data_IF_459611267263
#
_entry.id   IF_459611267263
#
_cell.length_a   1.000
_cell.length_b   1.000
_cell.length_c   1.000
_cell.angle_alpha   90.00
_cell.angle_beta   90.00
_cell.angle_gamma   90.00
#
_symmetry.space_group_name_H-M   'P 1'
#
loop_
_entity.id
_entity.type
_entity.pdbx_description
1 polymer ?
#
# COMPACT_ATOMS: atom_id res chain seq x y z
N UNK A 1 22.64 -33.60 -51.83
CA UNK A 1 21.25 -32.91 -51.71
C UNK A 1 21.24 -31.48 -51.35
N UNK A 2 20.16 -31.05 -51.87
CA UNK A 2 20.46 -29.24 -51.64
C UNK A 2 19.40 -29.20 -50.69
N UNK A 3 19.32 -28.27 -49.71
CA UNK A 3 17.88 -27.54 -48.87
C UNK A 3 18.44 -25.92 -49.34
N UNK A 4 17.33 -25.16 -49.33
CA UNK A 4 16.92 -24.09 -50.14
C UNK A 4 16.94 -22.52 -49.48
N UNK A 5 17.54 -21.65 -50.11
CA UNK A 5 17.73 -20.51 -49.80
C UNK A 5 16.35 -20.47 -48.65
N UNK A 6 16.72 -19.59 -47.73
CA UNK A 6 15.51 -18.69 -46.94
C UNK A 6 15.76 -16.99 -47.58
N UNK A 7 14.48 -17.54 -48.09
CA UNK A 7 14.41 -15.84 -48.72
C UNK A 7 14.34 -14.73 -47.68
N UNK A 8 15.67 -13.87 -48.30
CA UNK A 8 15.68 -12.60 -47.42
C UNK A 8 14.25 -11.86 -46.80
N UNK A 9 14.05 -11.55 -45.84
CA UNK A 9 12.75 -10.58 -45.12
C UNK A 9 13.18 -9.22 -46.33
N UNK A 10 11.45 -8.71 -47.00
CA UNK A 10 11.75 -7.80 -47.90
C UNK A 10 11.77 -6.94 -46.38
N UNK A 11 12.31 -5.79 -46.96
CA UNK A 11 12.36 -4.09 -46.64
C UNK A 11 11.03 -3.76 -45.97
N UNK A 12 10.48 -3.84 -44.98
CA UNK A 12 9.42 -3.06 -44.68
C UNK A 12 9.82 -1.88 -43.39
N UNK A 13 10.81 -0.82 -44.02
CA UNK A 13 11.43 0.29 -44.06
C UNK A 13 10.95 1.49 -44.24
N UNK A 14 10.06 1.76 -44.36
CA UNK A 14 9.16 2.76 -45.59
C UNK A 14 8.47 3.46 -45.08
N UNK A 15 7.33 3.05 -43.64
CA UNK A 15 6.47 3.45 -42.97
C UNK A 15 6.20 4.04 -42.14
N UNK A 16 7.36 3.52 -40.82
CA UNK A 16 7.75 4.13 -39.25
C UNK A 16 8.49 5.42 -39.42
N UNK A 17 9.09 5.35 -40.87
CA UNK A 17 10.32 7.02 -40.64
C UNK A 17 8.77 8.10 -40.80
N UNK A 18 7.94 8.37 -41.53
CA UNK A 18 7.41 9.46 -40.89
C UNK A 18 6.60 10.14 -40.14
N UNK A 19 6.35 8.76 -38.73
CA UNK A 19 6.04 9.40 -37.56
C UNK A 19 6.87 10.10 -36.22
N UNK A 20 8.33 8.74 -36.71
CA UNK A 20 9.32 9.64 -36.09
C UNK A 20 10.11 10.70 -36.70
N UNK A 21 10.00 11.02 -38.04
CA UNK A 21 10.21 12.24 -38.33
C UNK A 21 9.69 13.85 -38.47
N UNK A 22 7.93 12.93 -37.86
CA UNK A 22 7.37 14.24 -37.70
C UNK A 22 7.40 14.37 -35.92
N UNK A 23 7.74 13.47 -35.39
CA UNK A 23 8.12 13.45 -33.86
C UNK A 23 9.71 14.15 -33.44
N UNK A 24 10.34 14.12 -34.52
CA UNK A 24 11.76 15.03 -34.49
C UNK A 24 11.13 16.23 -35.25
N UNK A 25 10.35 16.53 -36.57
CA UNK A 25 10.67 17.59 -37.08
C UNK A 25 9.41 18.86 -36.88
N UNK A 26 8.92 18.19 -36.03
CA UNK A 26 7.73 19.02 -35.10
C UNK A 26 8.99 19.99 -33.92
N UNK A 27 10.41 19.66 -34.10
CA UNK A 27 10.85 20.64 -33.70
C UNK A 27 11.76 20.73 -34.52
N UNK A 28 12.02 20.43 -35.57
CA UNK A 28 12.79 22.20 -36.41
C UNK A 28 12.74 22.88 -36.08
N UNK A 29 13.63 23.85 -35.74
CA UNK A 29 13.26 25.71 -35.39
C UNK A 29 13.21 25.86 -36.89
N UNK A 30 11.87 26.78 -36.69
CA UNK A 30 11.08 28.23 -37.13
C UNK A 30 11.91 28.83 -36.21
N UNK A 31 12.61 30.08 -36.99
CA UNK A 31 13.33 31.27 -36.60
C UNK A 31 12.22 31.75 -35.33
N UNK A 32 13.49 32.03 -34.06
CA UNK A 32 13.40 32.10 -32.88
C UNK A 32 12.08 33.61 -32.56
N UNK A 33 11.30 33.34 -32.90
CA UNK A 33 10.31 34.50 -31.87
C UNK A 33 8.96 33.95 -31.55
N UNK A 34 8.35 32.94 -31.87
CA UNK A 34 6.85 32.46 -31.44
C UNK A 34 7.26 30.52 -30.74
N UNK A 35 7.38 30.85 -29.49
CA UNK A 35 6.85 28.95 -28.63
C UNK A 35 5.71 28.85 -28.80
N UNK A 36 5.27 27.77 -29.10
CA UNK A 36 4.06 27.88 -30.29
C UNK A 36 3.29 27.89 -28.51
N UNK A 37 2.31 28.72 -28.91
CA UNK A 37 1.04 28.83 -27.85
C UNK A 37 0.55 27.55 -27.26
N UNK A 38 -0.05 27.89 -26.13
CA UNK A 38 -0.60 25.99 -25.21
C UNK A 38 -1.85 25.39 -25.97
N UNK A 39 -2.41 26.22 -26.90
CA UNK A 39 -3.59 25.61 -27.70
C UNK A 39 -2.96 24.60 -28.78
N UNK A 40 -1.66 24.97 -29.65
CA UNK A 40 -0.87 24.36 -30.94
C UNK A 40 -0.16 23.54 -30.36
N UNK A 41 0.36 23.73 -29.23
CA UNK A 41 0.98 22.49 -28.34
C UNK A 41 0.29 21.44 -27.86
N UNK A 42 -0.98 21.82 -27.11
CA UNK A 42 -2.18 20.95 -26.74
C UNK A 42 -2.40 19.91 -28.07
N UNK A 43 -2.92 20.57 -29.44
CA UNK A 43 -3.10 20.09 -30.31
C UNK A 43 -2.18 18.71 -31.01
N UNK A 44 -0.51 19.44 -30.67
CA UNK A 44 -0.13 18.33 -31.38
C UNK A 44 0.17 17.42 -30.53
N UNK A 45 0.42 17.74 -29.03
CA UNK A 45 0.18 16.49 -28.17
C UNK A 45 -0.95 15.41 -28.45
N UNK A 46 -2.42 15.68 -28.71
CA UNK A 46 -2.92 14.86 -28.82
C UNK A 46 -3.27 14.21 -30.50
N UNK A 47 -2.62 14.65 -31.62
CA UNK A 47 -2.34 14.29 -32.46
C UNK A 47 -1.23 12.82 -32.60
N UNK A 48 -0.03 13.26 -31.65
CA UNK A 48 0.75 12.33 -31.71
C UNK A 48 0.26 11.35 -30.41
N UNK A 49 -0.81 11.52 -29.44
CA UNK A 49 -1.23 10.67 -28.46
C UNK A 49 -2.41 9.73 -29.23
N UNK A 50 -2.91 9.82 -30.34
CA UNK A 50 -4.00 9.52 -31.25
C UNK A 50 -3.05 8.48 -32.23
N UNK A 51 -1.61 9.00 -32.85
CA UNK A 51 -0.36 8.24 -34.14
C UNK A 51 -0.20 7.35 -32.89
N UNK A 52 0.57 7.49 -31.46
CA UNK A 52 1.55 5.94 -31.18
C UNK A 52 -0.12 5.24 -30.61
N UNK A 53 -1.24 5.62 -30.24
CA UNK A 53 -2.25 4.68 -29.89
C UNK A 53 -2.68 3.23 -31.22
N UNK A 54 -2.20 3.53 -32.60
CA UNK A 54 -2.41 3.27 -33.53
C UNK A 54 -1.59 2.30 -34.23
N UNK A 55 0.15 2.93 -33.69
CA UNK A 55 1.32 2.37 -34.01
C UNK A 55 1.31 0.81 -33.42
N UNK A 56 1.93 -0.30 -34.23
CA UNK A 56 2.26 -1.52 -34.55
C UNK A 56 3.50 -1.39 -34.30
N UNK A 57 4.56 -1.34 -32.91
CA UNK A 57 6.08 -1.66 -32.65
C UNK A 57 6.22 -3.07 -33.04
N UNK A 58 7.22 -3.80 -33.89
CA UNK A 58 7.33 -4.90 -33.58
C UNK A 58 8.86 -4.74 -33.47
N UNK A 59 9.57 -4.00 -33.23
CA UNK A 59 11.47 -3.93 -32.55
C UNK A 59 11.12 -3.01 -31.19
N UNK A 60 12.40 -3.81 -30.82
CA UNK A 60 13.07 -3.01 -29.33
C UNK A 60 13.01 -1.29 -30.21
N UNK A 61 14.12 -1.69 -31.10
CA UNK A 61 14.54 -0.20 -31.55
C UNK A 61 13.02 1.10 -31.06
N UNK A 62 12.44 0.42 -32.30
CA UNK A 62 10.45 1.49 -32.39
C UNK A 62 10.15 1.54 -31.33
N UNK A 63 9.70 0.28 -30.22
CA UNK A 63 9.27 0.61 -29.07
C UNK A 63 9.96 1.77 -27.97
N UNK A 64 11.21 1.72 -28.29
CA UNK A 64 12.24 2.67 -27.51
C UNK A 64 11.38 4.00 -27.80
N UNK A 65 11.40 4.58 -29.33
CA UNK A 65 11.21 5.85 -29.47
C UNK A 65 9.93 5.89 -29.79
N UNK A 66 8.70 5.37 -29.68
CA UNK A 66 7.34 5.56 -28.83
C UNK A 66 7.19 5.41 -27.62
N UNK A 67 8.06 5.14 -26.61
CA UNK A 67 8.44 4.93 -25.50
C UNK A 67 8.58 6.64 -24.81
N UNK A 68 9.98 7.02 -25.69
CA UNK A 68 10.44 8.40 -25.44
C UNK A 68 9.16 9.41 -26.21
N UNK A 69 8.42 9.43 -27.22
CA UNK A 69 7.64 9.86 -27.83
C UNK A 69 6.44 10.61 -26.82
N UNK A 70 5.80 8.80 -26.75
CA UNK A 70 4.92 9.05 -25.30
C UNK A 70 5.35 10.25 -23.98
N UNK A 71 6.37 9.37 -23.31
CA UNK A 71 7.12 10.45 -22.55
C UNK A 71 7.07 11.62 -22.33
N UNK A 72 7.64 12.08 -23.47
CA UNK A 72 7.73 13.56 -24.04
C UNK A 72 5.97 14.09 -23.60
N UNK A 73 5.51 13.36 -24.36
CA UNK A 73 3.67 14.36 -24.40
C UNK A 73 3.40 14.05 -23.01
N UNK A 74 3.47 13.01 -22.56
CA UNK A 74 2.86 12.71 -21.10
C UNK A 74 3.25 13.59 -20.22
N UNK A 75 4.45 13.80 -20.57
CA UNK A 75 5.28 14.96 -18.86
C UNK A 75 5.34 16.55 -19.58
N UNK A 76 5.17 17.02 -20.65
CA UNK A 76 4.85 18.09 -21.33
C UNK A 76 3.17 18.46 -20.67
N UNK A 77 2.44 17.39 -20.58
CA UNK A 77 1.00 17.69 -19.85
C UNK A 77 1.10 17.28 -18.67
N UNK A 78 1.97 16.97 -18.09
CA UNK A 78 1.80 16.80 -16.38
C UNK A 78 2.70 18.04 -15.88
N UNK A 79 3.91 18.30 -16.42
CA UNK A 79 4.35 19.58 -15.92
C UNK A 79 4.05 20.96 -16.05
N UNK A 80 2.85 21.01 -17.48
CA UNK A 80 2.63 22.54 -17.78
C UNK A 80 1.00 22.43 -17.61
N UNK A 81 0.59 23.34 -16.65
CA UNK A 81 -0.71 23.48 -15.83
C UNK A 81 -1.53 24.24 -17.21
N UNK A 82 -0.83 24.52 -18.13
CA UNK A 82 -2.16 25.14 -19.49
C UNK A 82 -2.10 23.97 -20.06
N UNK A 83 -1.24 23.30 -20.26
CA UNK A 83 -1.56 21.78 -21.18
C UNK A 83 -2.18 20.71 -20.54
N UNK A 84 -2.47 20.71 -18.93
CA UNK A 84 -3.28 20.08 -18.31
C UNK A 84 -4.29 20.31 -18.30
N UNK A 85 -5.45 20.46 -19.36
CA UNK A 85 -6.90 20.68 -19.64
C UNK A 85 -7.28 19.94 -20.46
N UNK A 86 -8.80 19.60 -19.85
CA UNK A 86 -9.68 18.80 -20.28
C UNK A 86 -9.32 17.40 -21.78
N UNK A 87 -9.40 18.77 -22.64
CA UNK A 87 -8.91 17.79 -24.17
C UNK A 87 -7.65 17.12 -24.02
N UNK A 88 -6.66 17.64 -23.43
CA UNK A 88 -5.19 16.77 -23.12
C UNK A 88 -5.40 15.43 -22.57
N UNK A 89 -6.01 15.98 -21.03
CA UNK A 89 -6.18 14.84 -20.31
C UNK A 89 -7.19 13.27 -20.78
N UNK A 90 -8.06 13.76 -21.61
CA UNK A 90 -9.03 13.08 -22.51
C UNK A 90 -8.19 11.98 -23.29
N UNK A 91 -6.97 12.88 -23.94
CA UNK A 91 -6.58 12.31 -25.08
C UNK A 91 -5.62 11.71 -24.29
N UNK A 92 -5.46 11.65 -23.17
CA UNK A 92 -4.06 10.76 -22.21
C UNK A 92 -4.76 9.78 -21.87
N UNK A 93 -6.33 9.61 -21.84
CA UNK A 93 -7.27 8.54 -20.94
C UNK A 93 -7.43 7.97 -22.25
N UNK A 94 -7.54 8.04 -23.73
CA UNK A 94 -8.02 7.31 -24.44
C UNK A 94 -6.78 7.07 -25.08
N UNK A 95 -5.60 6.91 -25.14
CA UNK A 95 -4.49 6.71 -25.66
C UNK A 95 -3.90 5.24 -24.64
N UNK A 96 -4.50 5.33 -22.75
CA UNK A 96 -3.94 4.41 -22.31
C UNK A 96 -5.04 3.31 -22.50
N UNK A 97 -6.16 3.26 -22.92
CA UNK A 97 -7.51 2.62 -23.25
C UNK A 97 -6.96 1.89 -24.57
N UNK A 98 -6.55 2.39 -25.21
CA UNK A 98 -5.80 1.60 -27.18
C UNK A 98 -5.04 1.38 -27.39
N UNK A 99 -3.79 1.47 -26.32
CA UNK A 99 -2.37 1.40 -26.34
C UNK A 99 -2.28 -0.15 -26.28
N UNK A 100 -1.78 -0.83 -27.36
CA UNK A 100 -1.97 -2.08 -27.22
C UNK A 100 -0.44 -3.00 -27.14
N UNK A 101 0.50 -2.21 -26.58
CA UNK A 101 1.84 -2.63 -26.87
C UNK A 101 2.07 -2.87 -25.06
N UNK A 102 2.48 -3.81 -24.23
CA UNK A 102 2.56 -3.75 -23.17
C UNK A 102 3.05 -2.97 -22.44
N UNK A 103 4.50 -2.85 -22.72
CA UNK A 103 5.17 -2.00 -22.27
C UNK A 103 4.75 -0.16 -22.07
N UNK A 104 4.45 0.07 -23.19
CA UNK A 104 3.69 1.52 -23.38
C UNK A 104 2.25 1.40 -22.27
N UNK A 105 1.58 0.06 -22.43
CA UNK A 105 0.70 0.28 -20.96
C UNK A 105 0.71 0.72 -19.61
N UNK A 106 1.64 0.22 -19.34
CA UNK A 106 2.72 0.07 -18.15
C UNK A 106 2.90 1.72 -18.15
N UNK A 107 3.44 2.07 -18.64
CA UNK A 107 3.60 3.53 -18.92
C UNK A 107 2.64 4.69 -18.90
N UNK A 108 1.45 4.22 -19.39
CA UNK A 108 0.33 5.30 -19.87
C UNK A 108 -0.35 4.88 -18.58
N UNK A 109 -0.48 4.04 -17.88
CA UNK A 109 -1.35 3.70 -16.34
C UNK A 109 -0.56 4.61 -15.49
N UNK A 110 0.68 4.04 -14.95
CA UNK A 110 1.49 5.05 -14.39
C UNK A 110 1.19 6.88 -14.46
N UNK A 111 1.79 7.13 -15.88
CA UNK A 111 1.97 8.86 -16.21
C UNK A 111 0.01 8.83 -15.53
N UNK A 112 -1.08 8.25 -16.14
CA UNK A 112 -2.19 8.99 -15.44
C UNK A 112 -2.57 8.73 -14.33
N UNK A 113 -2.35 8.16 -13.76
CA UNK A 113 -1.87 7.84 -12.02
C UNK A 113 -1.24 9.12 -11.36
N UNK A 114 -0.39 9.82 -11.77
CA UNK A 114 0.76 10.72 -11.24
C UNK A 114 0.42 12.48 -11.92
N UNK A 115 -0.39 12.15 -13.30
CA UNK A 115 -1.36 13.71 -13.95
C UNK A 115 -2.46 13.80 -12.90
N UNK A 116 -3.45 12.41 -12.23
CA UNK A 116 -4.20 12.54 -11.32
C UNK A 116 -4.28 13.12 -9.90
N UNK A 117 -2.43 12.52 -9.56
CA UNK A 117 -2.29 13.00 -8.09
C UNK A 117 -1.87 15.08 -8.28
N UNK A 118 -1.25 14.90 -9.26
CA UNK A 118 -0.73 16.42 -9.39
C UNK A 118 -2.64 17.52 -9.63
N UNK A 119 -3.47 17.09 -10.43
CA UNK A 119 -4.44 17.37 -11.41
C UNK A 119 -5.40 16.85 -9.85
N UNK A 120 -6.29 17.58 -9.01
CA UNK A 120 -7.15 16.85 -8.57
C UNK A 120 -8.46 16.87 -9.03
N UNK A 121 -8.39 17.78 -10.12
CA UNK A 121 -9.76 17.33 -10.57
C UNK A 121 -9.84 16.75 -11.90
N UNK A 122 -8.76 15.70 -12.15
CA UNK A 122 -9.27 14.31 -13.23
C UNK A 122 -8.89 13.13 -12.20
N UNK A 123 -9.13 13.21 -10.64
CA UNK A 123 -8.91 11.65 -10.22
C UNK A 123 -9.92 10.99 -10.66
N UNK A 124 -11.47 11.26 -10.70
CA UNK A 124 -12.40 10.25 -10.82
C UNK A 124 -12.12 9.98 -12.05
N UNK A 125 -12.22 10.59 -13.42
CA UNK A 125 -11.69 9.70 -14.02
C UNK A 125 -10.57 8.69 -14.77
N UNK A 126 -9.65 8.97 -13.51
CA UNK A 126 -7.61 8.15 -13.50
C UNK A 126 -8.86 7.25 -12.96
N UNK A 127 -9.15 6.97 -11.76
CA UNK A 127 -9.77 6.03 -10.88
C UNK A 127 -10.84 5.40 -11.65
N UNK A 128 -11.44 5.45 -12.85
CA UNK A 128 -12.30 4.49 -13.16
C UNK A 128 -10.96 3.83 -14.51
N UNK A 129 -10.23 4.46 -15.26
CA UNK A 129 -9.03 3.74 -16.10
C UNK A 129 -8.41 2.85 -15.42
N UNK A 130 -7.98 3.14 -14.51
CA UNK A 130 -7.05 2.36 -13.14
C UNK A 130 -7.39 1.32 -13.16
N UNK A 131 -8.63 1.34 -12.22
CA UNK A 131 -9.90 0.00 -12.17
C UNK A 131 -10.14 -0.81 -12.89
N UNK A 132 -9.89 -0.37 -14.19
CA UNK A 132 -10.37 -1.11 -15.88
C UNK A 132 -8.84 -2.03 -15.65
N UNK A 133 -7.59 -1.21 -15.62
CA UNK A 133 -6.14 -2.19 -15.89
C UNK A 133 -5.73 -3.20 -14.35
N UNK A 134 -6.63 -3.15 -13.33
CA UNK A 134 -6.42 -4.25 -12.66
C UNK A 134 -6.27 -5.63 -13.36
N UNK A 135 -7.02 -6.01 -14.37
CA UNK A 135 -7.77 -7.48 -15.16
C UNK A 135 -6.64 -7.08 -16.18
N UNK A 136 -5.75 -6.18 -16.56
CA UNK A 136 -4.32 -6.40 -17.87
C UNK A 136 -3.58 -8.02 -17.59
N UNK A 137 -3.79 -8.29 -18.54
CA UNK A 137 -2.60 -9.29 -18.64
C UNK A 137 -0.97 -9.35 -18.40
N UNK A 138 -0.84 -7.98 -18.59
CA UNK A 138 0.55 -7.80 -17.85
C UNK A 138 0.77 -7.20 -16.45
N UNK A 139 1.61 -8.33 -15.68
CA UNK A 139 1.80 -7.79 -14.43
C UNK A 139 2.02 -6.23 -13.81
N UNK A 140 3.02 -5.90 -14.43
CA UNK A 140 3.30 -3.98 -14.68
C UNK A 140 2.40 -3.52 -14.79
N UNK A 141 1.69 -3.39 -15.52
CA UNK A 141 0.54 -2.75 -15.52
C UNK A 141 -0.66 -3.03 -14.30
N UNK A 142 -1.17 -3.99 -13.98
CA UNK A 142 -1.78 -4.12 -12.70
C UNK A 142 -0.80 -3.83 -11.37
N UNK A 143 0.22 -3.75 -11.33
CA UNK A 143 0.48 -3.23 -10.10
C UNK A 143 0.54 -1.63 -10.12
N UNK A 144 0.93 -1.24 -10.87
CA UNK A 144 0.79 0.42 -11.72
C UNK A 144 -0.65 0.52 -11.40
N UNK A 145 -1.49 0.06 -11.86
CA UNK A 145 -3.10 0.09 -11.41
C UNK A 145 -3.36 0.44 -9.79
N UNK A 146 -2.79 -0.08 -9.40
CA UNK A 146 -2.85 -0.69 -7.52
C UNK A 146 -2.02 0.15 -6.89
N UNK A 147 -1.20 0.98 -7.45
CA UNK A 147 -0.63 1.63 -6.69
C UNK A 147 -1.22 3.20 -6.93
N UNK A 148 -1.54 3.51 -8.15
CA UNK A 148 -2.43 4.57 -8.63
C UNK A 148 -3.65 4.85 -7.93
N UNK A 149 -4.02 3.51 -7.86
CA UNK A 149 -5.50 3.49 -6.69
C UNK A 149 -5.41 3.95 -5.75
N UNK A 150 -4.67 3.67 -5.19
CA UNK A 150 -3.95 3.50 -3.36
C UNK A 150 -3.52 4.89 -3.25
N UNK A 151 -2.37 5.50 -4.19
CA UNK A 151 -1.86 6.91 -4.00
C UNK A 151 -3.31 7.93 -4.19
N UNK A 152 -4.13 7.61 -5.09
CA UNK A 152 -5.12 8.60 -5.30
C UNK A 152 -6.35 8.50 -4.25
N UNK A 153 -6.65 7.14 -3.80
CA UNK A 153 -7.30 6.98 -2.63
C UNK A 153 -6.85 7.45 -1.28
N UNK A 154 -5.62 8.07 -0.89
CA UNK A 154 -5.07 8.24 -0.38
C UNK A 154 -4.74 9.86 -0.48
N UNK A 155 -4.98 10.78 -1.23
CA UNK A 155 -4.89 11.76 -1.35
C UNK A 155 -5.87 12.89 -1.08
N UNK A 156 -7.25 12.13 -0.96
CA UNK A 156 -8.27 12.45 -0.96
C UNK A 156 -9.12 11.82 -0.25
N UNK A 157 -9.78 12.10 0.84
CA UNK A 157 -11.09 11.62 1.61
C UNK A 157 -12.02 10.74 1.34
N UNK A 158 -12.73 11.61 0.31
CA UNK A 158 -13.69 11.81 -0.75
C UNK A 158 -13.63 10.77 -1.55
N UNK A 159 -12.60 10.47 -2.06
CA UNK A 159 -12.06 9.34 -2.66
C UNK A 159 -11.88 8.43 -2.09
N UNK A 160 -11.65 7.84 -0.71
CA UNK A 160 -10.71 6.93 -0.48
C UNK A 160 -11.88 5.71 -0.14
N UNK A 161 -13.17 6.09 0.22
CA UNK A 161 -14.32 4.95 0.06
C UNK A 161 -14.77 4.37 -1.47
N UNK A 162 -14.27 5.51 -2.16
CA UNK A 162 -14.68 4.84 -3.60
C UNK A 162 -13.53 3.73 -4.39
N UNK A 163 -12.31 4.32 -4.06
CA UNK A 163 -10.51 3.53 -4.02
C UNK A 163 -11.08 2.22 -3.34
N UNK A 164 -11.51 2.13 -2.06
CA UNK A 164 -11.79 0.92 -0.82
C UNK A 164 -12.52 0.06 -1.67
N UNK A 165 -13.91 0.53 -2.11
CA UNK A 165 -14.44 -0.37 -2.83
C UNK A 165 -13.65 -0.86 -4.20
N UNK A 166 -13.93 -0.57 -4.79
CA UNK A 166 -12.69 -0.84 -6.24
C UNK A 166 -11.66 -2.25 -5.75
N UNK A 167 -10.75 -1.68 -4.75
CA UNK A 167 -9.58 -2.44 -4.11
C UNK A 167 -10.67 -3.47 -3.31
N UNK A 168 -11.55 -3.87 -2.70
CA UNK A 168 -12.32 -4.66 -2.08
C UNK A 168 -12.83 -5.47 -3.07
N UNK A 169 -13.38 -5.20 -4.58
CA UNK A 169 -13.70 -5.96 -5.68
C UNK A 169 -12.77 -6.78 -6.36
N UNK A 170 -10.99 -6.42 -6.01
CA UNK A 170 -10.28 -6.82 -6.53
C UNK A 170 -9.57 -7.44 -6.21
N UNK A 171 -9.58 -7.58 -5.00
CA UNK A 171 -9.23 -8.56 -3.74
C UNK A 171 -9.71 -9.91 -4.61
N UNK A 172 -10.61 -10.43 -5.10
CA UNK A 172 -10.86 -11.85 -5.35
C UNK A 172 -10.24 -12.02 -7.37
N UNK A 173 -9.38 -10.91 -7.41
CA UNK A 173 -8.61 -11.06 -8.65
C UNK A 173 -7.66 -12.49 -8.52
N UNK A 174 -7.87 -13.03 -9.89
CA UNK A 174 -7.11 -14.30 -10.10
C UNK A 174 -5.04 -14.13 -10.22
N UNK A 175 -4.89 -12.95 -10.24
CA UNK A 175 -3.92 -12.76 -10.02
C UNK A 175 -3.09 -12.67 -9.15
N UNK A 176 -1.92 -13.22 -8.35
CA UNK A 176 -1.55 -12.95 -6.99
C UNK A 176 -1.15 -11.51 -6.75
N UNK A 177 -0.16 -11.18 -7.60
CA UNK A 177 0.27 -9.32 -7.56
C UNK A 177 -0.62 -8.87 -7.09
N UNK A 178 -1.63 -8.80 -7.72
CA UNK A 178 -2.77 -8.28 -7.70
C UNK A 178 -3.44 -7.62 -6.28
N UNK A 179 -3.53 -9.25 -6.01
CA UNK A 179 -4.00 -9.51 -4.62
C UNK A 179 -3.01 -9.08 -3.56
N UNK A 180 -1.98 -9.29 -3.92
CA UNK A 180 -0.83 -9.10 -2.68
C UNK A 180 -1.12 -7.44 -2.57
N UNK A 181 -0.67 -6.77 -3.48
CA UNK A 181 -0.78 -4.91 -3.75
C UNK A 181 -2.11 -4.86 -3.11
N UNK A 182 -3.36 -5.17 -3.50
CA UNK A 182 -4.92 -5.13 -2.90
C UNK A 182 -4.43 -4.68 -1.39
N UNK A 183 -3.82 -6.22 -0.68
CA UNK A 183 -4.26 -5.80 0.59
C UNK A 183 -3.49 -4.80 1.23
N UNK A 184 -2.09 -4.49 0.69
CA UNK A 184 -1.47 -3.24 1.19
C UNK A 184 -2.36 -1.63 0.94
N UNK A 185 -2.98 -1.93 -0.10
CA UNK A 185 -3.51 -1.05 0.02
C UNK A 185 -5.13 -0.45 -0.04
N UNK A 186 -5.72 -1.45 0.56
CA UNK A 186 -6.47 -1.58 1.62
C UNK A 186 -6.38 -1.14 2.68
N UNK A 187 -5.13 -1.66 3.44
CA UNK A 187 -4.37 -1.49 4.58
C UNK A 187 -4.16 -0.39 4.64
N UNK A 188 -3.40 0.65 3.78
CA UNK A 188 -2.73 2.12 3.85
C UNK A 188 -4.37 3.06 3.81
N UNK A 189 -5.09 2.74 2.66
CA UNK A 189 -6.73 3.51 3.35
C UNK A 189 -6.65 3.49 4.46
N UNK A 190 -7.55 2.52 4.71
CA UNK A 190 -8.10 1.93 6.04
C UNK A 190 -7.55 2.61 8.07
N UNK A 191 -6.45 2.78 7.55
CA UNK A 191 -5.23 3.53 8.52
C UNK A 191 -5.25 4.70 8.27
N UNK A 192 -5.34 5.49 7.25
CA UNK A 192 -5.67 6.65 6.77
C UNK A 192 -7.02 7.09 7.16
N UNK A 193 -7.50 6.07 6.75
CA UNK A 193 -9.39 6.99 7.05
C UNK A 193 -10.16 5.81 7.45
N UNK A 194 -10.52 6.01 8.64
CA UNK A 194 -11.64 5.11 9.43
C UNK A 194 -12.68 4.70 8.92
N UNK A 195 -13.46 5.22 8.05
CA UNK A 195 -14.59 4.92 7.21
C UNK A 195 -13.99 4.22 5.85
N UNK A 196 -12.96 4.09 5.89
CA UNK A 196 -12.78 2.82 5.37
C UNK A 196 -12.07 1.26 5.90
N UNK A 197 -11.74 1.53 6.69
CA UNK A 197 -11.59 0.02 7.72
C UNK A 197 -12.61 -0.56 7.90
N UNK A 198 -13.86 -0.51 8.20
CA UNK A 198 -14.72 -1.38 8.11
C UNK A 198 -14.99 -2.22 6.86
N UNK A 199 -14.60 -2.03 5.33
CA UNK A 199 -14.85 -2.72 4.13
C UNK A 199 -13.24 -3.68 4.92
N UNK A 200 -12.30 -2.68 4.86
CA UNK A 200 -10.91 -3.31 4.61
C UNK A 200 -10.18 -4.29 5.79
N UNK A 201 -11.08 -4.53 6.96
CA UNK A 201 -11.04 -5.22 7.88
C UNK A 201 -11.58 -6.51 7.35
N UNK A 202 -13.45 -6.62 7.11
CA UNK A 202 -13.81 -7.88 6.50
C UNK A 202 -12.85 -8.42 5.29
N UNK A 203 -12.51 -7.30 3.97
CA UNK A 203 -11.81 -7.85 3.36
C UNK A 203 -10.34 -8.96 3.62
N UNK A 204 -9.59 -8.01 4.35
CA UNK A 204 -8.38 -8.91 5.02
C UNK A 204 -8.47 -9.98 5.89
N UNK A 205 -9.44 -10.00 6.67
CA UNK A 205 -10.05 -11.24 7.58
C UNK A 205 -10.18 -12.48 6.51
N UNK A 206 -11.23 -11.97 5.41
CA UNK A 206 -11.78 -13.04 4.30
C UNK A 206 -10.32 -13.70 3.74
N UNK A 207 -9.13 -13.03 3.14
CA UNK A 207 -8.19 -13.28 2.90
C UNK A 207 -7.13 -14.20 3.19
N UNK A 208 -7.30 -13.80 4.96
CA UNK A 208 -6.58 -14.85 5.74
C UNK A 208 -6.99 -15.91 5.80
N UNK A 209 -8.13 -15.75 6.07
CA UNK A 209 -8.94 -17.22 5.95
C UNK A 209 -8.73 -18.15 4.96
N UNK A 210 -8.51 -17.28 3.98
CA UNK A 210 -8.64 -18.55 2.48
C UNK A 210 -7.53 -19.13 2.73
N UNK A 211 -7.83 -20.42 2.51
CA UNK A 211 -6.76 -21.45 2.65
C UNK A 211 -6.62 -21.57 1.29
N UNK A 212 -5.36 -21.53 0.56
CA UNK A 212 -4.68 -22.04 -0.29
C UNK A 212 -4.76 -23.36 -0.72
N UNK A 213 -5.48 -24.66 -0.10
CA UNK A 213 -5.28 -25.74 -0.81
C UNK A 213 -5.93 -26.76 -2.16
N UNK A 214 -5.77 -25.76 -3.04
CA UNK A 214 -5.71 -25.65 -4.55
C UNK A 214 -5.24 -25.23 -5.45
N UNK A 215 -3.95 -24.75 -5.03
CA UNK A 215 -3.35 -23.52 -5.91
C UNK A 215 -2.07 -23.66 -4.98
N UNK A 216 -0.95 -24.51 -4.70
CA UNK A 216 0.52 -24.19 -4.41
C UNK A 216 1.44 -23.57 -5.11
N UNK A 217 1.11 -22.36 -5.85
CA UNK A 217 1.63 -20.86 -6.36
C UNK A 217 2.16 -21.16 -5.04
N UNK A 218 3.95 -20.54 -4.83
CA UNK A 218 4.48 -20.07 -3.63
C UNK A 218 4.34 -19.06 -3.24
N UNK A 219 3.47 -18.06 -4.26
CA UNK A 219 3.29 -16.62 -3.36
C UNK A 219 1.82 -16.58 -2.60
N UNK A 220 0.80 -18.07 -2.43
CA UNK A 220 -0.40 -17.62 -1.78
C UNK A 220 0.13 -17.30 -0.36
N UNK A 221 1.09 -17.86 0.76
CA UNK A 221 1.26 -17.04 1.86
C UNK A 221 2.02 -15.38 1.86
N UNK A 222 2.05 -14.92 0.99
CA UNK A 222 2.13 -13.63 0.76
C UNK A 222 1.02 -12.69 1.24
N UNK A 223 -0.06 -13.73 0.41
CA UNK A 223 -1.30 -12.79 0.59
C UNK A 223 -2.21 -12.59 1.91
N UNK A 224 -2.02 -13.73 2.60
CA UNK A 224 -2.12 -14.42 4.01
C UNK A 224 -1.54 -13.32 4.84
N UNK A 225 0.00 -13.00 4.90
CA UNK A 225 0.75 -12.48 5.52
C UNK A 225 0.46 -11.32 5.61
N UNK A 226 -0.04 -10.61 4.19
CA UNK A 226 -0.58 -9.26 3.93
C UNK A 226 -1.33 -8.26 5.23
N UNK A 227 -2.27 -9.49 4.66
CA UNK A 227 -3.59 -9.30 5.75
C UNK A 227 -3.43 -9.34 6.82
N UNK A 228 -2.37 -10.20 7.43
CA UNK A 228 -2.81 -10.47 8.92
C UNK A 228 -1.57 -8.92 9.42
N UNK A 229 -0.59 -8.77 8.35
CA UNK A 229 -0.40 -7.58 8.82
C UNK A 229 -1.02 -6.28 8.57
N UNK A 230 -1.89 -6.31 7.28
CA UNK A 230 -2.78 -5.26 7.82
C UNK A 230 -4.19 -5.14 9.13
N UNK A 231 -4.46 -6.52 9.02
CA UNK A 231 -5.68 -6.60 10.38
C UNK A 231 -4.87 -5.76 11.65
N UNK A 232 -3.99 -6.09 11.84
CA UNK A 232 -2.52 -5.52 13.18
C UNK A 232 -2.71 -4.09 12.90
N UNK A 233 -2.33 -3.80 12.19
CA UNK A 233 -1.88 -2.39 11.70
C UNK A 233 -3.28 -1.45 11.74
N UNK A 234 -4.41 -2.10 11.53
CA UNK A 234 -5.71 -1.18 11.32
C UNK A 234 -6.30 -1.45 12.47
N UNK A 235 -6.13 -2.80 13.90
CA UNK A 235 -6.94 -2.47 14.98
C UNK A 235 -5.83 -1.43 15.82
N UNK A 236 -4.90 -1.14 15.67
CA UNK A 236 -3.97 -0.05 15.77
C UNK A 236 -3.98 1.09 15.40
N UNK A 237 -4.39 1.33 14.77
CA UNK A 237 -4.90 2.34 13.93
C UNK A 237 -6.27 2.71 14.99
N UNK A 238 -7.27 1.71 14.86
CA UNK A 238 -8.49 2.30 15.15
C UNK A 238 -9.21 1.15 15.81
N UNK A 239 -9.41 1.72 17.28
CA UNK A 239 -9.84 1.41 18.38
C UNK A 239 -11.35 0.83 18.14
N UNK A 240 -12.24 1.39 17.22
CA UNK A 240 -13.44 0.96 17.06
C UNK A 240 -12.92 -0.33 16.10
N UNK A 241 -12.48 -0.82 15.33
CA UNK A 241 -12.13 -1.79 15.10
C UNK A 241 -10.99 -3.13 15.60
N UNK A 242 -10.34 -2.77 16.80
CA UNK A 242 -10.02 -3.64 17.27
C UNK A 242 -10.32 -5.02 17.22
N UNK A 243 -11.34 -5.33 18.08
CA UNK A 243 -11.87 -6.28 18.16
C UNK A 243 -12.19 -7.10 17.05
N UNK A 244 -12.70 -6.22 15.79
CA UNK A 244 -13.01 -7.29 14.49
C UNK A 244 -11.68 -7.80 13.70
N UNK A 245 -10.53 -6.96 13.70
CA UNK A 245 -9.38 -7.15 13.53
C UNK A 245 -8.56 -8.22 14.60
N UNK A 246 -8.55 -8.53 16.04
CA UNK A 246 -8.26 -9.46 16.94
C UNK A 246 -9.18 -10.63 16.13
N UNK A 247 -10.10 -10.59 15.96
CA UNK A 247 -11.19 -11.85 15.68
C UNK A 247 -11.07 -12.08 14.21
N UNK A 248 -10.50 -11.33 13.20
CA UNK A 248 -10.24 -11.60 12.22
C UNK A 248 -8.65 -12.42 11.78
N UNK A 249 -7.63 -12.14 12.95
CA UNK A 249 -6.21 -12.85 13.34
C UNK A 249 -6.75 -14.42 13.71
N UNK A 250 -6.98 -14.34 14.89
CA UNK A 250 -7.25 -15.37 16.02
C UNK A 250 -7.47 -16.52 15.33
N UNK A 251 -7.94 -16.87 13.97
CA UNK A 251 -8.17 -18.86 13.78
C UNK A 251 -6.87 -18.55 12.60
N UNK A 252 -6.13 -17.72 12.39
CA UNK A 252 -5.03 -17.91 11.60
C UNK A 252 -3.71 -18.32 12.30
N UNK A 253 -3.95 -18.63 13.53
CA UNK A 253 -3.41 -18.80 14.71
C UNK A 253 -2.61 -20.53 14.43
N UNK A 254 -3.45 -21.15 13.61
CA UNK A 254 -3.97 -22.42 12.97
C UNK A 254 -3.38 -22.27 11.58
N UNK A 255 -2.87 -21.44 10.98
CA UNK A 255 -2.94 -21.40 9.58
C UNK A 255 -1.66 -22.85 9.27
N UNK A 256 -1.69 -23.31 8.04
CA UNK A 256 -1.02 -24.50 7.62
C UNK A 256 0.77 -23.77 7.91
N UNK A 257 1.30 -22.66 7.12
CA UNK A 257 1.77 -22.18 6.66
C UNK A 257 3.04 -21.02 8.15
N UNK A 258 3.58 -21.34 8.34
CA UNK A 258 4.42 -20.96 9.40
C UNK A 258 4.76 -19.27 9.27
N UNK A 259 4.68 -18.89 8.22
CA UNK A 259 5.31 -17.58 7.84
C UNK A 259 3.96 -16.58 8.53
N UNK A 260 3.05 -17.50 8.11
CA UNK A 260 1.25 -16.63 8.41
C UNK A 260 1.28 -16.58 10.12
N UNK A 261 1.49 -17.97 10.37
CA UNK A 261 1.56 -18.27 12.07
C UNK A 261 2.26 -16.80 12.54
N UNK A 262 3.66 -17.10 12.18
CA UNK A 262 4.50 -16.02 12.58
C UNK A 262 4.07 -14.20 12.40
N UNK A 263 3.55 -14.28 10.72
CA UNK A 263 3.12 -12.42 11.02
C UNK A 263 1.75 -12.18 12.12
N UNK A 264 0.56 -13.73 12.01
CA UNK A 264 -0.28 -13.31 13.01
C UNK A 264 0.15 -13.19 14.45
N UNK A 265 0.98 -14.06 14.48
CA UNK A 265 1.63 -13.74 16.22
C UNK A 265 1.90 -12.02 16.64
N UNK A 266 3.04 -11.94 15.62
CA UNK A 266 3.45 -10.39 15.73
C UNK A 266 2.30 -9.54 15.78
N UNK A 267 1.50 -9.71 15.16
CA UNK A 267 -0.03 -8.64 14.88
C UNK A 267 -0.17 -8.94 15.97
N UNK A 268 -0.58 -9.81 16.72
CA UNK A 268 -1.57 -9.82 18.17
C UNK A 268 -0.77 -9.15 19.41
N UNK A 269 0.51 -9.41 19.14
CA UNK A 269 2.08 -9.39 20.15
C UNK A 269 1.75 -7.71 19.81
N UNK A 270 1.81 -6.78 18.53
CA UNK A 270 1.42 -5.53 19.00
C UNK A 270 0.16 -5.01 19.42
N UNK A 271 -0.79 -5.73 18.84
CA UNK A 271 -2.01 -4.98 19.56
C UNK A 271 -1.66 -5.30 21.16
N UNK A 272 -1.51 -6.53 21.49
CA UNK A 272 -1.55 -6.49 23.22
C UNK A 272 -0.76 -5.60 23.89
N UNK A 273 0.62 -4.97 23.31
CA UNK A 273 1.50 -4.02 24.06
C UNK A 273 0.82 -2.71 23.96
N UNK A 274 -0.14 -2.74 22.91
CA UNK A 274 -0.59 -1.18 22.71
C UNK A 274 -2.11 -1.15 23.59
N UNK A 275 -2.74 -2.36 23.41
CA UNK A 275 -4.09 -2.38 24.20
C UNK A 275 -3.97 -3.33 26.01
N UNK A 276 -3.94 -2.14 26.47
CA UNK A 276 -3.95 -3.46 27.90
C UNK A 276 -5.47 -4.38 28.24
N UNK A 277 -6.73 -3.75 27.78
CA UNK A 277 -8.05 -4.68 27.83
C UNK A 277 -7.51 -6.24 26.86
N UNK A 278 -7.38 -5.88 25.58
CA UNK A 278 -6.74 -7.17 24.85
C UNK A 278 -6.21 -8.12 25.16
N UNK A 279 -5.20 -7.67 26.25
CA UNK A 279 -4.11 -8.80 26.30
C UNK A 279 -4.28 -10.09 27.03
N UNK A 280 -5.20 -10.40 27.45
CA UNK A 280 -5.59 -11.04 28.73
C UNK A 280 -6.41 -12.43 27.72
N UNK A 281 -7.11 -11.63 26.46
CA UNK A 281 -7.79 -12.44 25.29
C UNK A 281 -7.05 -12.93 24.53
N UNK A 282 -6.00 -11.90 23.83
CA UNK A 282 -4.78 -12.66 23.77
C UNK A 282 -4.03 -13.37 23.47
N UNK A 283 -3.51 -13.62 25.53
CA UNK A 283 -2.50 -14.55 25.79
C UNK A 283 -3.52 -15.72 25.66
N UNK A 284 -4.69 -15.62 26.11
CA UNK A 284 -5.55 -17.17 25.95
C UNK A 284 -5.79 -18.05 24.85
N UNK A 285 -5.57 -17.08 23.62
CA UNK A 285 -5.93 -17.68 22.23
C UNK A 285 -4.64 -18.42 21.77
N UNK A 286 -3.30 -16.90 22.42
CA UNK A 286 -2.13 -18.20 21.65
C UNK A 286 -1.58 -18.93 22.52
N UNK A 287 -2.10 -19.40 24.11
CA UNK A 287 -1.66 -20.57 25.12
C UNK A 287 -2.72 -21.86 24.30
N UNK A 288 -3.76 -21.42 23.95
CA UNK A 288 -4.63 -22.50 23.25
C UNK A 288 -3.51 -23.09 21.68
N UNK A 289 -3.03 -22.12 21.44
CA UNK A 289 -2.34 -22.54 19.91
C UNK A 289 -0.88 -22.92 19.70
N UNK A 290 -0.44 -22.50 21.36
CA UNK A 290 0.76 -23.20 21.91
C UNK A 290 0.62 -24.76 21.88
N UNK A 291 -0.21 -25.45 22.58
CA UNK A 291 -0.47 -26.89 22.79
C UNK A 291 -0.51 -27.58 21.30
N UNK A 292 -0.94 -27.06 20.36
CA UNK A 292 -0.81 -28.11 18.97
C UNK A 292 0.42 -27.79 18.13
N UNK A 293 1.18 -26.75 17.97
CA UNK A 293 1.68 -26.04 17.15
C UNK A 293 3.16 -27.22 17.57
N UNK A 294 4.15 -26.57 16.22
CA UNK A 294 5.43 -27.37 16.29
C UNK A 294 6.32 -26.61 17.13
N UNK A 295 7.55 -26.64 17.28
CA UNK A 295 8.97 -26.37 18.11
C UNK A 295 8.71 -24.85 17.63
N UNK A 296 9.32 -24.29 16.96
CA UNK A 296 9.78 -23.19 16.22
C UNK A 296 8.32 -22.01 16.96
N UNK A 297 6.92 -22.70 16.40
CA UNK A 297 5.83 -21.36 16.71
C UNK A 297 5.70 -21.77 18.38
N UNK A 298 5.88 -22.14 18.82
CA UNK A 298 6.03 -22.86 20.38
C UNK A 298 6.72 -21.81 21.26
N UNK A 299 7.74 -21.81 20.48
CA UNK A 299 9.23 -20.80 21.10
C UNK A 299 8.85 -19.00 20.94
N UNK A 300 8.59 -19.24 19.72
CA UNK A 300 7.31 -17.57 19.10
C UNK A 300 6.58 -17.46 20.14
N UNK A 301 5.44 -17.95 20.28
CA UNK A 301 4.07 -17.89 21.01
C UNK A 301 4.62 -17.56 22.39
N UNK A 302 5.91 -18.31 22.88
CA UNK A 302 6.10 -18.24 24.71
C UNK A 302 6.58 -16.94 24.69
N UNK A 303 7.96 -16.68 24.05
CA UNK A 303 8.21 -15.56 24.06
C UNK A 303 7.34 -14.13 23.87
N UNK A 304 6.31 -14.41 23.13
CA UNK A 304 5.39 -13.39 23.17
C UNK A 304 4.44 -13.32 24.47
N UNK A 305 4.01 -14.20 25.15
CA UNK A 305 3.10 -14.41 26.61
C UNK A 305 4.23 -14.13 27.11
N UNK A 306 5.54 -14.31 27.42
CA UNK A 306 6.50 -13.58 28.57
C UNK A 306 6.45 -11.81 28.00
N UNK A 307 6.45 -11.70 27.00
CA UNK A 307 6.62 -10.24 26.82
C UNK A 307 5.20 -9.94 27.48
N UNK A 308 3.97 -10.52 27.26
CA UNK A 308 2.61 -9.48 27.16
C UNK A 308 2.48 -9.51 28.59
N UNK A 309 2.49 -10.55 29.66
CA UNK A 309 2.96 -11.30 30.79
C UNK A 309 4.30 -11.06 31.40
N UNK A 310 4.94 -9.81 31.58
CA UNK A 310 6.11 -9.80 32.30
C UNK A 310 5.94 -10.50 33.45
N UNK A 311 6.77 -11.31 34.10
CA UNK A 311 6.72 -11.61 35.47
C UNK A 311 6.65 -10.50 35.99
N UNK A 312 5.76 -11.09 37.74
CA UNK A 312 5.57 -10.24 38.68
C UNK A 312 6.92 -9.54 39.00
N UNK A 313 7.20 -8.14 38.94
CA UNK A 313 8.51 -7.69 39.88
C UNK A 313 8.49 -8.86 40.58
N UNK A 314 9.75 -9.09 40.91
CA UNK A 314 9.92 -10.18 42.46
C UNK A 314 9.15 -9.92 43.73
N UNK A 315 8.38 -10.46 44.14
CA UNK A 315 7.55 -9.86 45.37
C UNK A 315 8.86 -9.71 46.24
N UNK A 316 8.92 -8.31 46.54
CA UNK A 316 9.77 -7.61 47.48
C UNK A 316 10.39 -8.85 48.88
N UNK A 317 11.75 -9.07 48.52
CA UNK A 317 11.62 -10.02 49.87
C UNK A 317 10.93 -9.36 51.03
N UNK A 318 10.98 -10.26 52.00
CA UNK A 318 9.95 -9.61 53.58
C UNK A 318 11.13 -8.75 53.84
N UNK A 319 12.50 -8.78 53.95
CA UNK A 319 13.38 -7.83 54.53
C UNK A 319 13.57 -6.65 53.42
N UNK A 320 13.36 -6.46 51.74
CA UNK A 320 13.14 -5.48 51.58
C UNK A 320 12.06 -4.90 51.37
N UNK A 321 10.72 -5.30 52.31
CA UNK A 321 9.97 -4.36 52.39
C UNK A 321 9.97 -3.95 53.64
N UNK A 322 10.61 -4.90 55.11
CA UNK A 322 10.63 -4.23 56.04
C UNK A 322 11.37 -3.10 56.14
N UNK A 323 12.57 -3.13 55.02
CA UNK A 323 13.64 -1.56 54.83
C UNK A 323 12.76 -0.91 54.25
N UNK A 324 11.80 -0.77 53.79
CA UNK A 324 10.96 0.17 52.96
C UNK A 324 9.99 0.55 54.63
N UNK A 325 9.65 -0.16 54.76
CA UNK A 325 8.71 0.25 55.83
C UNK A 325 9.60 1.06 57.05
N UNK A 326 10.91 0.65 57.30
CA UNK A 326 11.44 1.38 58.37
C UNK A 326 11.74 3.03 58.02
N UNK A 327 12.34 3.02 56.17
CA UNK A 327 12.23 4.14 55.83
C UNK A 327 11.76 5.06 55.67
N UNK A 328 10.01 4.55 55.38
CA UNK A 328 8.74 5.25 55.17
C UNK A 328 8.36 5.49 56.73
N UNK A 329 8.64 4.98 57.70
CA UNK A 329 8.05 5.34 59.08
C UNK A 329 9.28 6.46 59.72
N UNK A 330 10.72 6.03 59.55
CA UNK A 330 11.59 7.80 59.39
C UNK A 330 11.44 8.47 58.87
N UNK A 331 10.55 8.51 57.92
CA UNK A 331 10.52 9.91 56.91
C UNK A 331 8.96 10.71 57.83
N UNK A 332 8.25 9.90 58.61
CA UNK A 332 7.46 10.04 58.76
C UNK A 332 7.39 11.05 60.61
N UNK A 333 8.58 10.29 61.06
CA UNK A 333 8.97 10.95 62.25
C UNK A 333 9.77 12.06 62.07
N UNK A 334 10.25 12.06 61.36
CA UNK A 334 11.48 13.31 60.51
C UNK A 334 10.19 14.24 60.20
N UNK A 335 9.28 14.37 59.43
CA UNK A 335 8.51 14.94 59.23
C UNK A 335 7.09 16.10 60.38
N UNK A 336 6.94 14.83 61.42
CA UNK A 336 6.57 15.31 62.24
C UNK A 336 7.05 16.36 63.28
N UNK A 337 8.32 15.95 63.12
CA UNK A 337 9.50 16.55 64.64
C UNK A 337 9.31 17.73 63.77
N UNK A 338 9.63 17.86 62.55
CA UNK A 338 9.74 19.32 61.45
C UNK A 338 8.63 20.20 61.72
N UNK A 339 7.23 19.38 61.92
CA UNK A 339 5.65 20.23 62.29
C UNK A 339 6.36 21.00 63.66
N UNK A 340 6.43 19.71 64.30
CA UNK A 340 6.64 20.45 66.11
C UNK A 340 7.14 21.81 66.30
N UNK A 341 8.33 21.54 65.61
CA UNK A 341 9.51 22.86 65.91
C UNK A 341 9.01 24.14 65.24
N UNK A 342 8.74 23.78 63.95
CA UNK A 342 7.66 24.84 63.38
C UNK A 342 6.67 25.78 64.11
N UNK A 343 5.78 24.76 64.72
CA UNK A 343 4.41 25.13 66.28
C UNK A 343 5.29 25.86 66.84
N UNK A 344 6.00 25.45 67.62
CA UNK A 344 6.84 25.96 68.88
C UNK A 344 7.76 27.29 68.31
N UNK A 345 8.49 27.27 67.58
CA UNK A 345 8.30 29.11 66.79
C UNK A 345 7.69 29.55 66.43
N UNK A 346 6.65 29.23 66.16
CA UNK A 346 4.92 29.99 65.82
C UNK A 346 4.49 30.67 67.10
N UNK A 347 4.52 29.71 68.29
CA UNK A 347 4.11 30.61 69.49
C UNK A 347 5.21 31.20 70.50
N UNK A 348 6.37 31.07 70.05
CA UNK A 348 7.44 31.95 70.57
C UNK A 348 7.57 33.10 69.74
N UNK A 349 6.70 33.38 68.69
CA UNK A 349 6.33 34.62 67.77
C UNK A 349 5.34 35.87 68.30
N UNK A 350 4.29 34.84 68.70
CA UNK A 350 3.04 35.38 69.29
C UNK A 350 3.14 35.80 70.79
#
# INVERSE_FOLDING_TARGET
MKFPFRKKPKAATAEAKPVADAAAQGAEAKPADETPGPAQSGQVIRELLNSLAQEKAEGVAEIKLLRAAFFKASRAVLEDEALANEENVKALEEYTKAVKNPDLRADAVSALGSLALRYPAYGDRAIQVLAGALNDTVADVRCYAVFGLNDLGQASKERAATVTDMLVAAAASPHNDVREAVMTGLTALAVKYENCAGKAVQTLAGALAANPTENRSAQGYMVRNKAAEGLGEIGLAHASKLDDAIKGLTPALADKDIFVQYRVIDALHAIGLKNEPAKDGIIASLEKTKEGAIYVVKEKISGVISSLRPPAKPEKTPEEAEAERVKAEERRQAAESAAAKQAEATRQKL
#
